data_IF_212760598226
#
_entry.id   IF_212760598226
#
_cell.length_a   1.000
_cell.length_b   1.000
_cell.length_c   1.000
_cell.angle_alpha   90.00
_cell.angle_beta   90.00
_cell.angle_gamma   90.00
#
_symmetry.space_group_name_H-M   'P 1'
#
loop_
_entity.id
_entity.type
_entity.pdbx_description
1 polymer ?
#
# COMPACT_ATOMS: atom_id res chain seq x y z
N UNK A 1 4.29 -0.78 -23.09
CA UNK A 1 3.73 -1.62 -21.90
C UNK A 1 4.53 -1.92 -20.65
N UNK A 2 3.70 -2.00 -19.30
CA UNK A 2 4.34 -2.37 -17.99
C UNK A 2 4.53 -3.95 -18.47
N UNK A 3 5.67 -4.33 -17.46
CA UNK A 3 6.13 -5.21 -17.34
C UNK A 3 6.02 -6.24 -15.68
N UNK A 4 5.22 -7.11 -15.36
CA UNK A 4 4.87 -7.45 -14.18
C UNK A 4 5.73 -8.65 -13.63
N UNK A 5 6.19 -8.88 -12.51
CA UNK A 5 6.82 -9.97 -12.28
C UNK A 5 6.39 -10.82 -10.57
N UNK A 6 6.22 -12.05 -10.58
CA UNK A 6 6.12 -11.94 -9.12
C UNK A 6 7.21 -12.14 -7.69
N UNK A 7 7.95 -11.47 -8.36
CA UNK A 7 9.47 -11.13 -7.32
C UNK A 7 10.31 -10.09 -7.58
N UNK A 8 10.96 -10.16 -6.58
CA UNK A 8 12.43 -9.01 -6.85
C UNK A 8 13.47 -10.03 -7.41
N UNK A 9 14.01 -10.01 -8.81
CA UNK A 9 15.32 -10.84 -9.04
C UNK A 9 15.98 -9.69 -8.83
N UNK A 10 17.41 -10.48 -9.18
CA UNK A 10 18.72 -9.84 -8.78
C UNK A 10 18.85 -8.58 -9.73
N UNK A 11 18.55 -8.76 -10.95
CA UNK A 11 18.75 -7.44 -11.95
C UNK A 11 17.92 -6.25 -11.36
N UNK A 12 16.27 -6.15 -10.94
CA UNK A 12 15.50 -5.76 -10.44
C UNK A 12 16.09 -5.07 -9.00
N UNK A 13 16.93 -6.01 -8.41
CA UNK A 13 17.36 -5.40 -7.04
C UNK A 13 18.44 -4.33 -7.04
N UNK A 14 19.42 -4.89 -7.98
CA UNK A 14 20.59 -4.24 -8.54
C UNK A 14 19.94 -2.46 -9.30
N UNK A 15 19.29 -2.57 -10.06
CA UNK A 15 18.40 -1.59 -10.27
C UNK A 15 18.04 -0.30 -10.11
N UNK A 16 17.00 -0.97 -8.71
CA UNK A 16 16.84 -0.37 -8.01
C UNK A 16 17.66 0.13 -6.75
N UNK A 17 19.03 -0.72 -6.20
CA UNK A 17 19.69 0.21 -5.72
C UNK A 17 20.35 1.21 -6.39
N UNK A 18 20.29 1.51 -7.23
CA UNK A 18 21.30 2.04 -8.32
C UNK A 18 20.78 3.49 -7.98
N UNK A 19 19.01 3.42 -7.59
CA UNK A 19 18.39 4.31 -7.89
C UNK A 19 18.78 5.52 -7.07
N UNK A 20 18.79 6.92 -6.93
CA UNK A 20 19.39 8.10 -5.85
C UNK A 20 18.44 8.36 -5.10
N UNK A 21 17.30 7.92 -5.38
CA UNK A 21 15.79 8.11 -4.05
C UNK A 21 14.53 6.99 -4.68
N UNK A 22 13.92 6.99 -3.48
CA UNK A 22 12.94 6.17 -3.67
C UNK A 22 11.47 6.65 -2.92
N UNK A 23 10.61 6.24 -3.38
CA UNK A 23 9.17 7.08 -2.60
C UNK A 23 7.92 5.81 -2.06
N UNK A 24 7.58 6.25 -0.96
CA UNK A 24 6.37 5.61 -0.39
C UNK A 24 5.37 6.14 -0.64
N UNK A 25 4.76 5.35 -1.24
CA UNK A 25 3.23 5.85 -0.99
C UNK A 25 2.49 4.77 0.22
N UNK A 26 1.02 5.34 0.57
CA UNK A 26 0.44 4.94 1.83
C UNK A 26 -1.46 5.22 1.91
N UNK A 27 -2.04 4.50 1.80
CA UNK A 27 -3.03 5.22 1.94
C UNK A 27 -4.16 4.90 3.27
N UNK A 28 -4.88 5.40 4.33
CA UNK A 28 -5.99 5.09 5.12
C UNK A 28 -6.77 4.29 4.71
N UNK A 29 -7.84 3.54 5.01
CA UNK A 29 -8.91 2.75 4.85
C UNK A 29 -9.54 3.65 4.47
N UNK A 30 -9.97 4.61 5.48
CA UNK A 30 -11.56 5.53 5.44
C UNK A 30 -10.94 7.24 5.59
N UNK A 31 -9.63 7.56 5.65
CA UNK A 31 -8.99 8.70 5.58
C UNK A 31 -8.81 9.09 3.87
N UNK A 32 -9.09 10.22 4.23
CA UNK A 32 -9.69 11.26 2.55
C UNK A 32 -8.23 11.69 1.88
N UNK A 33 -6.86 11.22 2.65
CA UNK A 33 -5.56 12.16 1.97
C UNK A 33 -4.84 10.34 1.60
N UNK A 34 -4.46 10.28 0.51
CA UNK A 34 -3.36 9.19 0.15
C UNK A 34 -1.06 9.97 0.57
N UNK A 35 -0.82 9.46 1.12
CA UNK A 35 0.32 9.68 1.46
C UNK A 35 1.53 9.77 -0.02
N UNK A 36 2.51 10.05 -0.61
CA UNK A 36 3.40 9.73 -1.00
C UNK A 36 4.57 10.47 -0.50
N UNK A 37 6.14 9.76 -0.19
CA UNK A 37 6.76 10.61 0.77
C UNK A 37 8.43 10.13 -0.33
N UNK A 38 9.17 11.08 -0.77
CA UNK A 38 10.50 10.97 -1.46
C UNK A 38 11.23 10.37 -0.19
N UNK A 39 12.34 9.59 -0.30
CA UNK A 39 13.23 9.08 0.80
C UNK A 39 14.45 8.91 0.19
N UNK A 40 15.14 10.17 0.33
CA UNK A 40 16.87 9.85 -0.43
C UNK A 40 17.78 8.69 0.44
N UNK A 41 19.06 8.90 -0.16
CA UNK A 41 19.62 7.73 -0.47
C UNK A 41 19.33 6.31 0.62
N UNK A 42 19.00 5.65 -0.68
CA UNK A 42 18.25 3.96 -0.50
C UNK A 42 19.86 3.32 -0.03
N UNK A 43 20.64 3.65 -0.30
CA UNK A 43 22.00 2.81 -0.07
C UNK A 43 21.96 3.04 1.24
N UNK A 44 21.85 3.31 1.57
CA UNK A 44 21.90 3.75 3.60
C UNK A 44 21.18 3.25 4.30
N UNK A 45 19.75 3.58 3.74
CA UNK A 45 18.52 3.36 4.48
C UNK A 45 17.31 2.21 3.94
N UNK A 46 17.92 1.39 2.82
CA UNK A 46 17.15 0.54 2.00
C UNK A 46 17.73 -0.56 2.03
N UNK A 47 17.01 -1.45 2.17
CA UNK A 47 17.72 -2.99 1.77
C UNK A 47 16.81 -3.83 1.37
N UNK A 48 17.00 -4.90 0.23
CA UNK A 48 16.54 -6.22 -0.34
C UNK A 48 17.20 -7.36 0.32
N UNK A 49 16.25 -7.85 1.15
CA UNK A 49 16.54 -9.01 2.10
C UNK A 49 16.05 -10.14 1.80
N UNK A 50 15.60 -10.47 0.43
CA UNK A 50 15.43 -11.20 -0.56
C UNK A 50 14.39 -11.71 -1.52
N UNK A 51 14.00 -12.34 -2.63
CA UNK A 51 13.15 -12.32 -3.85
C UNK A 51 11.81 -11.46 -3.69
N UNK A 52 11.03 -11.46 -2.05
CA UNK A 52 9.76 -10.82 -1.56
C UNK A 52 9.81 -10.29 -0.45
N UNK A 53 10.83 -9.86 0.11
CA UNK A 53 11.38 -9.17 1.34
C UNK A 53 12.34 -8.01 0.94
N UNK A 54 11.95 -6.70 1.27
CA UNK A 54 13.15 -5.40 2.07
C UNK A 54 12.57 -4.58 2.91
N UNK A 55 13.27 -3.69 2.96
CA UNK A 55 13.18 -2.94 4.31
C UNK A 55 13.85 -1.14 4.48
N UNK A 56 13.21 -0.72 4.55
CA UNK A 56 13.88 0.45 5.22
C UNK A 56 13.92 1.05 6.11
N UNK A 57 15.04 1.85 7.02
CA UNK A 57 14.90 2.81 8.14
C UNK A 57 14.38 3.65 8.36
N UNK A 58 13.29 3.88 8.70
CA UNK A 58 12.41 4.86 9.00
C UNK A 58 13.08 6.08 9.89
N UNK A 59 13.69 7.08 9.53
CA UNK A 59 14.36 7.78 10.52
C UNK A 59 13.33 8.92 11.31
N UNK A 60 13.54 9.60 12.01
CA UNK A 60 12.55 10.38 12.46
C UNK A 60 12.30 11.45 12.09
N UNK A 61 11.16 11.71 11.45
CA UNK A 61 10.79 13.30 10.97
C UNK A 61 9.69 13.38 11.17
N UNK A 62 9.01 14.45 10.67
CA UNK A 62 7.78 15.49 10.83
C UNK A 62 6.23 14.39 10.68
N UNK A 63 6.51 13.89 9.83
CA UNK A 63 5.51 12.90 9.67
C UNK A 63 5.30 11.31 9.99
N UNK A 64 4.28 11.03 9.95
CA UNK A 64 3.80 9.56 10.78
C UNK A 64 2.85 8.36 10.08
N UNK A 65 2.28 9.19 8.26
CA UNK A 65 1.31 8.80 7.95
C UNK A 65 1.29 7.56 7.35
N UNK A 66 2.50 7.08 7.12
CA UNK A 66 3.18 5.45 6.72
C UNK A 66 3.30 4.59 7.45
N UNK A 67 3.45 5.21 8.50
CA UNK A 67 3.27 3.82 9.97
C UNK A 67 1.82 3.98 10.36
N UNK A 68 0.95 4.98 10.23
CA UNK A 68 -0.31 4.76 10.46
C UNK A 68 -0.90 4.38 9.66
N UNK A 69 -1.02 4.38 8.66
CA UNK A 69 -1.34 3.31 7.47
C UNK A 69 -1.40 1.92 7.47
N UNK A 70 -0.01 1.69 7.69
CA UNK A 70 0.60 0.35 7.68
C UNK A 70 -0.13 -0.59 9.23
N UNK A 71 -0.32 0.13 10.34
CA UNK A 71 -0.93 -0.61 11.33
C UNK A 71 -2.35 -0.37 11.03
N UNK A 72 -3.01 0.21 10.49
CA UNK A 72 -4.43 0.32 9.81
C UNK A 72 -4.71 -0.78 9.03
N UNK A 73 -3.96 -1.02 8.04
CA UNK A 73 -4.11 -1.78 6.74
C UNK A 73 -3.46 -2.55 5.99
N UNK A 74 -1.97 -1.98 6.42
CA UNK A 74 -0.95 -2.49 5.76
C UNK A 74 -0.48 -2.24 4.61
N UNK A 75 -1.08 -1.21 4.01
CA UNK A 75 -0.82 -1.12 2.55
C UNK A 75 -0.02 -0.02 2.00
N UNK A 76 0.96 -0.60 1.68
CA UNK A 76 2.22 0.42 1.14
C UNK A 76 2.85 -0.18 -0.59
N UNK A 77 3.25 1.33 -1.40
CA UNK A 77 3.75 0.51 -2.29
C UNK A 77 5.41 1.26 -2.57
N UNK A 78 6.36 0.76 -2.88
CA UNK A 78 7.89 1.14 -3.02
C UNK A 78 7.72 2.06 -4.47
N UNK A 79 8.15 3.46 -4.63
CA UNK A 79 9.21 3.38 -6.13
C UNK A 79 9.97 3.98 -6.46
N UNK A 80 10.72 2.96 -7.50
CA UNK A 80 11.92 3.91 -7.85
C UNK A 80 11.85 4.35 -9.08
N UNK A 81 13.12 5.53 -9.50
CA UNK A 81 12.58 5.65 -11.14
C UNK A 81 13.65 6.09 -11.36
N UNK A 82 14.47 6.42 -12.49
CA UNK A 82 15.71 6.55 -13.02
C UNK A 82 15.52 7.98 -13.77
N UNK A 83 16.60 9.17 -13.33
CA UNK A 83 17.01 10.32 -13.53
C UNK A 83 18.21 10.14 -14.69
N UNK A 84 18.69 9.19 -15.09
CA UNK A 84 19.71 8.94 -15.89
C UNK A 84 19.13 8.69 -17.45
N UNK A 85 20.36 8.44 -18.40
CA UNK A 85 19.81 8.21 -20.01
C UNK A 85 18.30 7.13 -20.10
N UNK A 86 18.62 6.28 -19.23
CA UNK A 86 17.57 5.34 -19.28
C UNK A 86 16.37 5.26 -19.05
N UNK A 87 15.09 5.58 -19.28
CA UNK A 87 13.87 5.55 -18.44
C UNK A 87 13.33 4.73 -17.96
N UNK A 88 12.83 4.17 -16.76
CA UNK A 88 12.43 3.15 -16.12
C UNK A 88 11.86 3.82 -14.99
N UNK A 89 10.71 3.05 -14.87
CA UNK A 89 10.20 3.66 -13.36
C UNK A 89 10.23 1.69 -12.81
N UNK A 90 10.03 1.95 -11.77
CA UNK A 90 9.87 0.39 -10.65
C UNK A 90 8.99 0.58 -9.50
N UNK A 91 8.17 -0.33 -9.05
CA UNK A 91 7.02 -0.61 -8.48
C UNK A 91 7.47 -1.98 -7.45
N UNK A 92 7.46 -1.83 -6.40
CA UNK A 92 6.87 -3.05 -4.93
C UNK A 92 6.18 -2.96 -4.91
N UNK A 93 4.57 -3.62 -4.97
CA UNK A 93 3.55 -3.69 -4.13
C UNK A 93 3.38 -4.67 -3.46
N UNK A 94 3.77 -4.25 -1.85
CA UNK A 94 3.93 -4.68 -0.76
C UNK A 94 2.70 -4.25 0.49
N UNK A 95 3.00 -5.48 1.23
CA UNK A 95 2.27 -5.22 2.46
C UNK A 95 3.13 -4.59 3.36
N UNK A 96 3.26 -4.22 4.90
CA UNK A 96 4.15 -3.44 5.76
C UNK A 96 4.11 -3.82 6.85
N UNK A 97 4.55 -4.03 7.41
CA UNK A 97 5.22 -3.84 8.87
C UNK A 97 5.70 -3.37 9.93
N UNK A 98 5.46 -2.47 10.92
CA UNK A 98 6.78 -1.83 11.57
C UNK A 98 7.08 -2.16 12.69
N UNK A 99 8.30 -2.46 12.62
CA UNK A 99 9.13 -2.80 13.85
C UNK A 99 9.88 -1.63 14.86
N UNK A 100 8.99 -0.87 15.75
CA UNK A 100 9.79 -0.20 16.35
C UNK A 100 11.08 -0.59 17.51
N UNK A 101 11.73 0.63 17.28
CA UNK A 101 13.48 0.91 17.33
C UNK A 101 13.02 -0.01 19.30
N UNK A 102 12.03 0.37 19.80
CA UNK A 102 12.02 -0.19 21.35
C UNK A 102 11.56 -1.59 21.58
N UNK A 103 11.48 -2.58 20.07
CA UNK A 103 11.02 -3.75 19.78
C UNK A 103 12.27 -5.00 20.22
N UNK A 104 12.12 -5.89 20.58
CA UNK A 104 13.49 -6.94 20.49
C UNK A 104 13.60 -7.31 18.98
N UNK A 105 12.79 -7.04 17.91
CA UNK A 105 13.13 -7.52 16.90
C UNK A 105 13.95 -5.85 16.12
N UNK A 106 14.29 -5.14 16.07
CA UNK A 106 14.77 -4.26 15.40
C UNK A 106 15.40 -3.92 15.80
N UNK A 107 17.05 -4.48 16.67
CA UNK A 107 18.13 -4.55 16.37
C UNK A 107 18.93 -5.80 15.48
N UNK A 108 18.16 -6.77 15.82
CA UNK A 108 18.76 -8.20 14.76
C UNK A 108 18.44 -7.26 13.43
N UNK A 109 17.30 -7.06 12.98
CA UNK A 109 16.57 -7.00 11.58
C UNK A 109 17.82 -5.82 11.34
N UNK A 110 18.00 -4.39 12.01
CA UNK A 110 18.60 -3.23 11.33
C UNK A 110 20.65 -3.95 11.04
N UNK A 111 21.18 -4.93 11.72
CA UNK A 111 21.93 -5.10 11.84
C UNK A 111 22.15 -6.73 10.33
N UNK A 112 21.03 -7.11 10.34
CA UNK A 112 20.95 -8.44 8.94
C UNK A 112 20.68 -7.20 7.60
N UNK A 113 20.08 -5.81 7.70
CA UNK A 113 20.31 -4.86 6.96
C UNK A 113 21.77 -4.33 6.67
N UNK A 114 22.73 -4.24 8.14
CA UNK A 114 23.92 -3.19 7.60
C UNK A 114 23.76 -1.80 8.20
N UNK A 115 23.07 -1.58 8.47
CA UNK A 115 22.80 0.00 8.95
C UNK A 115 22.81 0.65 10.38
N UNK A 116 23.26 0.21 11.30
CA UNK A 116 23.64 0.44 12.52
C UNK A 116 23.91 1.68 12.32
N UNK A 117 24.64 2.44 11.74
CA UNK A 117 25.24 3.74 11.43
C UNK A 117 24.28 4.41 11.08
N UNK A 118 22.99 4.44 11.04
CA UNK A 118 21.53 5.18 10.93
C UNK A 118 21.30 5.53 12.07
N UNK A 119 21.43 6.89 12.00
CA UNK A 119 21.48 7.73 13.31
C UNK A 119 19.43 8.03 13.03
N UNK A 120 19.03 8.56 14.87
CA UNK A 120 17.56 8.87 15.03
C UNK A 120 16.74 7.43 14.12
N UNK A 121 17.02 6.40 13.87
CA UNK A 121 16.14 5.21 13.33
C UNK A 121 14.94 5.49 14.39
N UNK A 122 13.36 5.43 13.92
CA UNK A 122 12.74 5.06 14.89
C UNK A 122 12.19 4.18 15.04
N UNK A 123 11.94 3.38 13.37
CA UNK A 123 11.51 2.22 12.85
C UNK A 123 11.93 1.26 12.09
N UNK A 124 12.07 0.32 11.62
CA UNK A 124 12.18 -0.62 10.47
C UNK A 124 11.05 -0.48 9.75
N UNK A 125 10.48 -0.31 8.24
CA UNK A 125 9.47 -0.58 7.83
C UNK A 125 10.14 -2.15 7.22
N UNK A 126 9.63 -3.10 7.26
CA UNK A 126 9.35 -4.38 7.02
C UNK A 126 8.80 -4.57 5.43
N UNK A 127 8.51 -5.31 4.31
CA UNK A 127 7.98 -5.30 3.50
C UNK A 127 7.86 -6.37 3.00
N UNK A 128 6.56 -6.79 2.70
CA UNK A 128 6.07 -8.64 2.18
C UNK A 128 5.89 -7.62 0.48
N UNK A 129 6.98 -8.27 -0.29
CA UNK A 129 6.30 -8.04 -1.66
C UNK A 129 5.81 -8.88 -2.64
N UNK A 130 4.37 -8.60 -2.85
CA UNK A 130 3.64 -9.36 -3.48
C UNK A 130 3.46 -9.65 -5.41
N UNK A 131 4.02 -8.39 -5.61
CA UNK A 131 4.29 -7.89 -7.03
C UNK A 131 5.43 -7.30 -7.40
N UNK A 132 6.13 -7.15 -8.52
CA UNK A 132 7.11 -6.31 -8.82
C UNK A 132 6.30 -5.58 -10.21
N UNK A 133 6.20 -4.12 -10.74
CA UNK A 133 5.81 -3.76 -11.87
C UNK A 133 7.03 -2.66 -12.49
N UNK A 134 7.99 -2.93 -13.72
CA UNK A 134 7.92 -2.14 -14.16
C UNK A 134 7.23 -1.29 -15.42
N UNK A 135 7.98 0.02 -15.58
CA UNK A 135 6.74 0.62 -16.71
C UNK A 135 7.74 1.94 -17.16
N UNK A 136 7.61 2.37 -18.49
CA UNK A 136 8.44 3.11 -19.41
C UNK A 136 8.54 4.74 -18.22
N UNK A 137 9.54 5.12 -18.20
CA UNK A 137 9.78 6.40 -17.16
C UNK A 137 10.03 7.48 -18.36
N UNK A 138 9.55 7.47 -19.72
CA UNK A 138 9.67 8.64 -20.58
C UNK A 138 9.35 10.25 -20.21
N UNK A 139 8.54 10.44 -19.44
CA UNK A 139 8.24 11.27 -19.14
C UNK A 139 9.03 12.11 -17.96
N UNK A 140 10.06 11.30 -17.11
CA UNK A 140 10.49 11.64 -15.77
C UNK A 140 12.01 12.09 -16.70
N UNK A 141 12.34 13.39 -16.13
CA UNK A 141 13.30 14.31 -16.67
C UNK A 141 14.99 13.46 -16.19
N UNK A 142 15.81 13.82 -17.02
CA UNK A 142 17.11 13.83 -17.27
C UNK A 142 17.56 14.45 -16.10
N UNK A 143 18.34 14.02 -14.81
CA UNK A 143 18.82 15.50 -13.75
C UNK A 143 20.48 15.25 -13.89
N UNK A 144 21.14 16.22 -14.21
CA UNK A 144 22.58 16.42 -13.88
C UNK A 144 22.95 17.03 -12.61
N UNK A 145 24.32 16.69 -12.25
CA UNK A 145 24.57 17.12 -10.72
C UNK A 145 25.12 18.83 -11.13
N UNK A 146 24.25 19.58 -10.15
CA UNK A 146 24.85 20.97 -10.34
C UNK A 146 26.22 20.90 -9.46
N UNK A 147 27.40 21.92 -10.09
CA UNK A 147 28.15 22.43 -9.26
C UNK A 147 28.27 23.69 -8.90
N UNK A 148 26.69 24.40 -8.92
CA UNK A 148 26.23 25.55 -7.88
C UNK A 148 24.96 25.49 -7.52
N UNK A 149 24.50 26.17 -6.56
CA UNK A 149 23.38 26.14 -5.89
C UNK A 149 22.65 27.33 -7.29
N UNK A 150 20.95 26.80 -7.32
CA UNK A 150 20.65 28.18 -8.46
C UNK A 150 19.43 28.34 -7.59
N UNK A 151 19.14 30.03 -7.71
CA UNK A 151 18.20 30.78 -7.42
C UNK A 151 16.98 30.81 -7.32
N UNK A 152 16.63 30.60 -8.46
CA UNK A 152 15.48 30.43 -9.13
C UNK A 152 15.34 28.65 -9.49
N UNK A 153 14.38 27.93 -8.72
CA UNK A 153 13.84 26.46 -9.04
C UNK A 153 13.30 25.88 -10.06
N UNK A 154 12.33 26.95 -11.06
CA UNK A 154 12.12 26.78 -12.26
C UNK A 154 13.14 26.30 -13.93
N UNK A 155 14.03 26.71 -13.48
CA UNK A 155 15.78 26.35 -14.05
C UNK A 155 16.30 25.84 -14.04
N UNK A 156 16.01 24.96 -13.12
CA UNK A 156 16.81 24.29 -12.15
C UNK A 156 18.02 23.15 -13.02
N UNK A 157 18.64 21.97 -13.01
CA UNK A 157 19.28 21.31 -13.96
C UNK A 157 19.08 19.97 -14.34
N UNK A 158 17.51 19.67 -14.71
CA UNK A 158 17.01 19.06 -15.47
C UNK A 158 16.63 19.39 -17.29
N UNK A 159 16.69 17.87 -17.94
CA UNK A 159 16.63 18.17 -19.02
C UNK A 159 15.41 17.15 -19.25
N UNK A 160 13.93 17.76 -19.73
CA UNK A 160 13.05 16.91 -20.24
C UNK A 160 13.18 16.02 -21.17
N UNK A 161 12.48 15.08 -21.39
CA UNK A 161 13.34 13.71 -22.21
C UNK A 161 12.03 13.98 -23.47
N UNK A 162 12.80 14.02 -24.52
CA UNK A 162 12.11 13.96 -25.72
C UNK A 162 11.57 12.62 -26.26
N UNK A 163 11.38 11.56 -25.70
CA UNK A 163 10.89 10.03 -25.65
C UNK A 163 9.69 9.97 -24.99
N UNK A 164 8.63 10.95 -24.63
CA UNK A 164 7.47 10.68 -24.49
C UNK A 164 6.56 10.91 -25.78
N UNK A 165 6.88 12.26 -26.64
CA UNK A 165 6.20 12.53 -27.47
C UNK A 165 6.79 12.18 -28.56
N UNK A 166 7.95 11.25 -28.49
CA UNK A 166 8.18 10.47 -29.72
C UNK A 166 8.02 9.63 -29.80
N UNK A 167 7.86 8.39 -28.43
CA UNK A 167 6.95 7.06 -28.33
C UNK A 167 5.13 7.33 -28.97
N UNK A 168 4.82 8.82 -28.39
CA UNK A 168 3.45 8.54 -28.26
C UNK A 168 3.37 8.80 -30.15
N UNK A 169 4.19 10.06 -30.58
CA UNK A 169 3.64 10.42 -32.50
C UNK A 169 4.30 8.93 -32.91
N UNK A 170 4.65 8.34 -32.61
CA UNK A 170 5.13 6.44 -33.00
C UNK A 170 4.03 6.14 -33.32
N UNK A 171 3.33 6.18 -31.89
CA UNK A 171 1.84 4.96 -31.48
C UNK A 171 0.67 5.83 -32.68
N UNK A 172 0.31 7.21 -32.70
CA UNK A 172 -0.60 7.72 -33.67
C UNK A 172 -0.23 7.50 -34.42
N UNK A 173 1.11 7.72 -35.48
CA UNK A 173 1.61 7.45 -36.76
C UNK A 173 1.11 6.10 -37.32
N UNK A 174 1.18 5.08 -36.32
CA UNK A 174 1.12 3.75 -36.47
C UNK A 174 -0.60 3.31 -36.73
N UNK A 175 -1.16 4.71 -35.86
CA UNK A 175 -3.04 4.49 -35.75
C UNK A 175 -3.00 3.13 -34.38
N UNK A 176 -1.56 3.24 -33.56
CA UNK A 176 -2.15 1.79 -32.04
C UNK A 176 -2.73 2.68 -31.12
N UNK A 177 -3.05 3.97 -31.20
CA UNK A 177 -3.43 4.77 -30.02
C UNK A 177 -4.60 4.04 -28.96
N UNK A 178 -5.70 3.33 -29.77
CA UNK A 178 -6.88 3.16 -29.79
C UNK A 178 -6.80 1.72 -28.94
N UNK A 179 -6.46 0.80 -29.48
CA UNK A 179 -5.68 -0.64 -28.95
C UNK A 179 -4.94 -0.61 -27.79
N UNK A 180 -3.55 0.73 -27.57
CA UNK A 180 -2.85 0.69 -26.62
C UNK A 180 -3.65 0.71 -25.10
N UNK A 181 -4.95 2.03 -25.65
CA UNK A 181 -5.60 2.53 -24.51
C UNK A 181 -6.18 1.53 -24.36
N UNK A 182 -6.95 0.60 -24.59
CA UNK A 182 -8.01 -0.51 -24.20
C UNK A 182 -7.05 -1.29 -23.14
N UNK A 183 -5.86 -1.67 -23.88
CA UNK A 183 -4.82 -2.62 -23.26
C UNK A 183 -4.82 -2.12 -22.07
N UNK A 184 -4.39 -0.57 -21.97
CA UNK A 184 -3.56 -0.63 -20.75
C UNK A 184 -4.82 0.36 -19.81
N UNK A 185 -5.80 1.06 -20.16
CA UNK A 185 -6.23 2.16 -19.99
C UNK A 185 -7.79 1.97 -19.19
N UNK A 186 -8.31 0.17 -19.82
CA UNK A 186 -9.32 0.02 -19.26
C UNK A 186 -9.83 0.12 -17.68
N UNK A 187 -8.80 -0.83 -17.02
CA UNK A 187 -9.13 -1.12 -15.25
C UNK A 187 -7.60 -0.06 -15.14
N UNK A 188 -7.61 0.04 -13.53
CA UNK A 188 -6.70 -0.15 -12.55
C UNK A 188 -6.06 -1.51 -12.35
N UNK A 189 -4.89 -1.91 -11.87
CA UNK A 189 -4.59 -2.81 -11.30
C UNK A 189 -5.35 -3.39 -10.12
N UNK A 190 -6.46 -2.61 -9.51
CA UNK A 190 -7.44 -3.05 -8.50
C UNK A 190 -8.46 -3.22 -8.86
N UNK A 191 -8.54 -4.06 -10.29
CA UNK A 191 -9.96 -4.18 -11.13
C UNK A 191 -10.63 -2.85 -11.09
N UNK A 192 -10.29 -1.10 -10.98
CA UNK A 192 -11.30 -0.41 -10.64
C UNK A 192 -11.34 0.68 -12.35
N UNK A 193 -12.90 0.19 -13.02
CA UNK A 193 -12.90 1.02 -13.85
C UNK A 193 -12.42 2.15 -14.18
N UNK A 194 -11.10 2.31 -15.75
CA UNK A 194 -10.44 2.98 -16.12
C UNK A 194 -11.34 4.32 -17.30
N UNK A 195 -10.33 4.19 -17.66
CA UNK A 195 -11.17 5.50 -19.09
C UNK A 195 -12.33 4.71 -19.83
N UNK A 196 -13.92 5.37 -19.99
CA UNK A 196 -15.02 5.29 -20.44
C UNK A 196 -14.69 4.46 -21.96
N UNK A 197 -13.90 5.76 -22.86
CA UNK A 197 -13.48 5.37 -24.25
C UNK A 197 -13.05 4.25 -24.05
N UNK A 198 -11.66 3.99 -23.56
CA UNK A 198 -11.41 2.72 -23.90
C UNK A 198 -11.84 1.27 -23.61
N UNK A 199 -13.01 1.10 -22.45
CA UNK A 199 -13.88 0.84 -22.17
C UNK A 199 -14.92 0.19 -22.97
N UNK A 200 -15.36 1.34 -23.28
CA UNK A 200 -16.59 1.43 -25.01
C UNK A 200 -16.11 0.40 -25.66
N UNK A 201 -15.13 0.99 -26.19
CA UNK A 201 -13.74 0.35 -27.71
C UNK A 201 -13.87 -1.40 -27.12
N UNK A 202 -13.32 -1.74 -25.87
CA UNK A 202 -13.43 -2.88 -25.59
C UNK A 202 -14.88 -3.75 -25.62
N UNK A 203 -15.61 -3.06 -25.40
CA UNK A 203 -17.11 -3.62 -24.85
C UNK A 203 -17.83 -3.20 -26.59
N UNK A 204 -17.09 -3.66 -27.68
CA UNK A 204 -17.37 -3.51 -29.11
C UNK A 204 -18.22 -1.71 -29.20
N UNK A 205 -17.77 -0.98 -28.80
CA UNK A 205 -18.22 0.54 -29.04
C UNK A 205 -19.86 0.53 -28.18
N UNK A 206 -20.08 -0.59 -27.18
CA UNK A 206 -21.53 -0.57 -26.31
C UNK A 206 -21.13 0.38 -25.05
N UNK A 207 -21.95 1.55 -24.94
CA UNK A 207 -22.26 2.49 -23.61
C UNK A 207 -22.76 1.96 -22.89
N UNK A 208 -23.76 1.01 -23.21
CA UNK A 208 -24.66 0.46 -22.22
C UNK A 208 -24.47 -0.64 -21.55
N UNK A 209 -23.57 -1.59 -21.75
CA UNK A 209 -22.56 -2.27 -21.17
C UNK A 209 -21.79 -1.85 -20.30
N UNK A 210 -20.90 -0.57 -20.82
CA UNK A 210 -19.74 0.33 -19.77
C UNK A 210 -20.35 1.01 -18.80
N UNK A 211 -21.87 1.13 -18.51
CA UNK A 211 -22.57 1.69 -17.23
C UNK A 211 -23.31 0.99 -16.50
N UNK A 212 -23.45 -0.47 -17.34
CA UNK A 212 -23.80 -1.49 -16.20
C UNK A 212 -22.49 -2.33 -15.92
N UNK A 213 -21.27 -2.78 -16.21
CA UNK A 213 -20.10 -2.75 -15.82
C UNK A 213 -19.69 -1.76 -14.40
N UNK A 214 -19.77 -0.32 -14.20
CA UNK A 214 -19.70 0.41 -13.42
C UNK A 214 -20.76 -0.09 -12.54
N UNK A 215 -22.05 0.27 -12.64
CA UNK A 215 -23.18 -0.10 -11.51
C UNK A 215 -22.58 -1.68 -10.85
N UNK A 216 -22.22 -2.87 -11.42
CA UNK A 216 -22.21 -3.79 -11.20
C UNK A 216 -20.82 -3.75 -9.93
N UNK A 217 -19.67 -2.85 -10.37
CA UNK A 217 -18.84 -2.40 -9.47
C UNK A 217 -19.10 -1.87 -8.31
N UNK A 218 -19.60 -0.50 -7.96
CA UNK A 218 -20.05 -0.51 -7.43
C UNK A 218 -20.80 -0.90 -6.30
N UNK A 219 -21.29 -1.93 -7.08
CA UNK A 219 -22.62 -2.59 -5.66
C UNK A 219 -21.78 -3.65 -5.40
N UNK A 220 -20.68 -4.40 -6.07
CA UNK A 220 -19.92 -5.16 -5.34
C UNK A 220 -18.90 -4.31 -4.44
N UNK A 221 -18.47 -3.45 -4.52
CA UNK A 221 -17.33 -2.65 -3.66
C UNK A 221 -18.23 -2.34 -2.24
N UNK A 222 -19.27 -1.18 -2.40
CA UNK A 222 -20.35 -1.40 -1.27
C UNK A 222 -20.66 -2.23 -0.14
N UNK A 223 -20.63 -3.93 -0.99
CA UNK A 223 -21.02 -4.91 -0.71
C UNK A 223 -19.56 -5.44 0.10
N UNK A 224 -18.71 -5.61 -0.19
CA UNK A 224 -17.44 -5.77 0.26
C UNK A 224 -16.70 -4.90 1.51
N UNK A 225 -16.82 -3.71 1.15
CA UNK A 225 -16.69 -2.91 1.95
C UNK A 225 -17.46 -3.11 3.14
N UNK A 226 -18.81 -3.22 3.32
CA UNK A 226 -19.56 -3.16 4.84
C UNK A 226 -19.96 -4.19 4.99
N UNK A 227 -19.77 -5.28 4.23
CA UNK A 227 -20.32 -6.38 4.75
C UNK A 227 -20.14 -7.20 6.86
N UNK A 228 -19.22 -6.98 7.29
CA UNK A 228 -18.78 -6.46 8.42
C UNK A 228 -19.18 -5.79 9.71
N UNK A 229 -20.08 -4.62 9.02
CA UNK A 229 -21.03 -3.63 9.39
C UNK A 229 -22.45 -4.65 9.47
N UNK A 230 -22.62 -4.95 8.35
CA UNK A 230 -23.84 -5.61 8.24
C UNK A 230 -23.94 -6.97 9.20
N UNK A 231 -22.92 -7.70 9.07
CA UNK A 231 -22.79 -8.98 9.84
C UNK A 231 -22.79 -8.66 11.41
N UNK A 232 -21.98 -7.45 11.86
CA UNK A 232 -22.14 -6.95 12.99
C UNK A 232 -23.36 -6.47 13.30
N UNK A 233 -24.40 -6.01 12.66
CA UNK A 233 -25.84 -5.21 12.95
C UNK A 233 -26.80 -6.44 13.18
N UNK A 234 -26.33 -7.63 12.09
CA UNK A 234 -27.57 -8.91 12.84
C UNK A 234 -26.96 -9.86 13.95
N UNK A 235 -25.73 -9.92 13.76
CA UNK A 235 -24.91 -10.19 15.39
C UNK A 235 -25.97 -9.43 16.57
N UNK A 236 -25.50 -8.58 16.98
CA UNK A 236 -26.19 -7.56 17.37
C UNK A 236 -27.77 -7.06 17.65
N UNK A 237 -28.15 -7.41 16.81
CA UNK A 237 -29.31 -7.82 16.49
C UNK A 237 -30.35 -9.09 16.95
N UNK A 238 -29.65 -9.96 17.47
CA UNK A 238 -30.01 -11.25 17.73
C UNK A 238 -29.52 -11.42 18.75
N UNK A 239 -28.23 -10.77 19.85
CA UNK A 239 -28.17 -10.43 20.99
C UNK A 239 -29.25 -9.69 21.78
N UNK A 240 -29.61 -8.41 21.26
CA UNK A 240 -30.68 -7.87 21.53
C UNK A 240 -31.66 -8.90 21.85
N UNK A 241 -32.61 -9.25 20.64
CA UNK A 241 -33.35 -10.17 20.87
C UNK A 241 -33.08 -11.46 21.79
N UNK A 242 -32.45 -11.92 22.13
CA UNK A 242 -32.26 -13.00 23.21
C UNK A 242 -32.37 -12.53 24.33
N UNK A 243 -31.46 -11.13 24.74
CA UNK A 243 -31.78 -10.58 26.24
C UNK A 243 -33.26 -10.20 26.34
N UNK A 244 -34.07 -10.01 25.22
CA UNK A 244 -35.16 -9.75 25.51
C UNK A 244 -36.35 -10.74 25.45
N UNK A 245 -35.89 -11.57 25.00
CA UNK A 245 -36.31 -12.94 24.88
C UNK A 245 -36.67 -13.78 26.20
N UNK A 246 -35.49 -13.52 26.40
CA UNK A 246 -35.12 -14.27 27.74
C UNK A 246 -35.87 -13.38 28.76
N UNK A 247 -35.82 -12.30 28.68
CA UNK A 247 -36.22 -11.33 29.96
C UNK A 247 -37.68 -11.21 29.87
N UNK A 248 -38.79 -11.70 28.84
CA UNK A 248 -40.28 -12.19 28.81
C UNK A 248 -40.76 -13.71 28.79
N UNK A 249 -39.72 -14.01 29.62
CA UNK A 249 -40.79 -15.14 30.24
C UNK A 249 -40.33 -15.62 31.59
N UNK A 250 -41.44 -14.72 32.49
CA UNK A 250 -41.48 -15.08 33.65
C UNK A 250 -40.04 -14.66 34.80
N UNK A 251 -40.01 -13.79 35.79
CA UNK A 251 -39.10 -13.60 36.44
C UNK A 251 -38.51 -12.30 36.71
N UNK A 252 -38.49 -11.26 37.41
CA UNK A 252 -37.65 -10.17 37.47
C UNK A 252 -36.25 -10.12 37.18
N UNK A 253 -35.65 -9.22 37.13
CA UNK A 253 -34.26 -8.45 36.30
C UNK A 253 -33.48 -9.16 37.80
N UNK A 254 -32.81 -10.49 37.74
CA UNK A 254 -31.93 -11.14 38.65
C UNK A 254 -30.75 -10.67 38.29
N UNK A 255 -30.12 -9.33 38.41
CA UNK A 255 -28.99 -8.60 38.00
C UNK A 255 -27.71 -9.59 38.45
N UNK A 256 -28.09 -10.56 39.84
CA UNK A 256 -26.55 -11.44 39.97
C UNK A 256 -26.47 -12.35 38.68
N UNK A 257 -27.14 -12.75 38.39
CA UNK A 257 -27.17 -13.92 37.02
C UNK A 257 -26.24 -13.48 36.22
N UNK A 258 -26.45 -12.08 35.82
CA UNK A 258 -25.64 -11.87 34.37
C UNK A 258 -24.48 -11.23 34.92
N UNK A 259 -24.14 -11.07 35.93
CA UNK A 259 -22.70 -10.47 36.34
C UNK A 259 -21.93 -11.64 36.81
N UNK A 260 -22.02 -12.75 36.64
CA UNK A 260 -21.55 -14.03 36.77
C UNK A 260 -21.18 -14.69 35.38
N UNK A 261 -22.39 -14.75 34.62
CA UNK A 261 -22.36 -14.58 33.28
C UNK A 261 -21.36 -13.88 32.43
N UNK A 262 -20.99 -12.82 32.70
CA UNK A 262 -20.27 -11.83 32.28
C UNK A 262 -18.13 -11.84 32.81
N UNK A 263 -18.56 -12.17 33.79
CA UNK A 263 -17.29 -13.14 33.98
C UNK A 263 -16.67 -14.14 33.26
N UNK A 264 -17.42 -15.70 33.68
CA UNK A 264 -17.50 -16.43 32.63
C UNK A 264 -16.70 -16.61 31.23
N UNK A 265 -17.79 -15.73 30.38
CA UNK A 265 -17.46 -14.90 28.79
C UNK A 265 -16.13 -13.95 29.01
N UNK A 266 -15.71 -13.36 30.25
CA UNK A 266 -14.43 -12.55 30.04
C UNK A 266 -13.38 -13.69 29.84
N UNK A 267 -14.10 -14.85 30.86
CA UNK A 267 -12.65 -16.20 30.80
C UNK A 267 -12.61 -16.96 29.53
N UNK A 268 -13.54 -17.01 29.41
CA UNK A 268 -13.90 -17.98 27.59
C UNK A 268 -13.10 -16.74 26.96
N UNK A 269 -13.22 -15.51 26.74
CA UNK A 269 -12.35 -14.79 25.79
C UNK A 269 -11.11 -14.60 26.37
N UNK A 270 -10.54 -14.31 27.55
CA UNK A 270 -9.08 -14.24 27.95
C UNK A 270 -8.41 -15.80 27.42
N UNK A 271 -9.04 -17.33 27.42
CA UNK A 271 -8.60 -18.15 27.10
C UNK A 271 -8.03 -17.89 25.47
N UNK A 272 -9.00 -17.40 24.73
CA UNK A 272 -8.89 -17.26 23.08
C UNK A 272 -7.75 -16.44 22.69
N UNK A 273 -7.53 -15.77 23.28
CA UNK A 273 -6.43 -14.47 23.02
C UNK A 273 -4.96 -14.81 23.67
N UNK A 274 -4.75 -16.05 24.02
CA UNK A 274 -3.68 -16.35 24.52
C UNK A 274 -2.69 -15.22 25.42
N UNK A 275 -3.24 -14.96 26.49
CA UNK A 275 -2.36 -13.84 27.43
C UNK A 275 -1.74 -14.62 28.31
N UNK A 276 -0.48 -14.83 27.53
CA UNK A 276 0.75 -15.61 28.84
C UNK A 276 1.13 -13.90 29.82
N UNK A 277 0.13 -14.30 30.87
CA UNK A 277 0.30 -13.23 31.74
C UNK A 277 1.63 -14.18 32.55
N UNK A 278 2.66 -13.63 32.47
CA UNK A 278 4.42 -14.14 33.43
C UNK A 278 3.76 -13.55 34.85
N UNK A 279 3.35 -14.04 35.78
CA UNK A 279 3.57 -13.75 37.23
C UNK A 279 4.75 -13.53 37.20
N UNK A 280 4.89 -11.74 38.10
CA UNK A 280 5.59 -11.74 39.00
C UNK A 280 6.03 -12.61 40.27
N UNK A 281 7.21 -13.06 40.18
CA UNK A 281 7.11 -13.42 41.57
C UNK A 281 8.81 -12.94 41.73
N UNK A 282 9.54 -11.74 42.55
CA UNK A 282 10.22 -11.57 43.31
C UNK A 282 11.40 -11.42 42.10
#
# INVERSE_FOLDING_TARGET
>A
MPKYFPSISDDLADWAMAQPLFFTASAPTHGRHVNISPKGLPRTTFNILGPKICAYIDATGSGIETISHIYENGRVTIMFCSFNATPRIMRFFCTGHVIEWNTPQFRPLVSQMGKEHVVGARAVILLDVWKVQTSCGYGVPVITPLSKQIADPSSGPWTDRETLFHSLGQKVAKSLMPNYQVLNNCYSLDDIPGLKSARKQRFKNNMFIVKVDEVLFWGKDIVKGEWRGLVLGLLMGLLIGAVIGASGKEGGLNWVGVVGRVAEVREMMGNLTGGNHLSVEL
#
